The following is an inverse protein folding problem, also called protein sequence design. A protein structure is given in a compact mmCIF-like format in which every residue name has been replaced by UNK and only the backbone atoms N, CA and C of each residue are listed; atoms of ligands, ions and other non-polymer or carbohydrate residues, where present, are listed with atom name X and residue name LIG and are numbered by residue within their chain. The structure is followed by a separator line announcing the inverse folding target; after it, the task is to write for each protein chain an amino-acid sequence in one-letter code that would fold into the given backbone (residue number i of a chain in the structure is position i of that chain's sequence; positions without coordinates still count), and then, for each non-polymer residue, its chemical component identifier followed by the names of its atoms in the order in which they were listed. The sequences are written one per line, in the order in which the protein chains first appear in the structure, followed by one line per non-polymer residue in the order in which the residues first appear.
data_IF_693906403075
#
_entry.id   IF_693906403075
#
_cell.length_a   1.000
_cell.length_b   1.000
_cell.length_c   1.000
_cell.angle_alpha   90.00
_cell.angle_beta   90.00
_cell.angle_gamma   90.00
#
_symmetry.space_group_name_H-M   'P 1'
#
loop_
_entity.id
_entity.type
_entity.pdbx_description
1 polymer ?
#
# COMPACT_ATOMS: atom_id res chain seq x y z
N UNK A 1 -29.00 2.08 -7.59
CA UNK A 1 -28.63 2.51 -6.59
C UNK A 1 -28.42 0.42 -6.44
N UNK A 2 -27.23 0.06 -6.12
CA UNK A 2 -26.54 -1.50 -5.90
C UNK A 2 -26.38 -1.14 -4.60
N UNK A 3 -27.48 -2.27 -3.73
CA UNK A 3 -27.15 -2.59 -2.19
C UNK A 3 -26.26 -3.83 -2.24
N UNK A 4 -27.08 -4.65 -3.05
CA UNK A 4 -26.37 -6.02 -2.74
C UNK A 4 -24.86 -6.30 -3.10
N UNK A 5 -24.29 -5.45 -3.97
CA UNK A 5 -22.83 -5.00 -4.22
C UNK A 5 -21.86 -5.10 -3.00
N UNK A 6 -22.83 -4.13 -2.36
CA UNK A 6 -21.58 -3.99 -1.16
C UNK A 6 -21.24 -4.67 0.01
N UNK A 7 -22.06 -5.69 0.31
CA UNK A 7 -22.03 -6.97 1.18
C UNK A 7 -21.24 -8.02 0.26
N UNK A 8 -20.82 -8.13 -0.86
CA UNK A 8 -20.18 -9.14 -1.67
C UNK A 8 -18.76 -8.41 -1.79
N UNK A 9 -18.89 -6.90 -2.02
CA UNK A 9 -17.12 -6.65 -1.87
C UNK A 9 -16.95 -6.64 -0.61
N UNK A 10 -17.39 -6.27 0.72
CA UNK A 10 -17.09 -6.24 1.80
C UNK A 10 -16.44 -8.05 2.18
N UNK A 11 -17.32 -8.52 1.98
CA UNK A 11 -17.02 -10.25 2.08
C UNK A 11 -15.82 -10.48 1.23
N UNK A 12 -15.48 -9.85 -0.09
CA UNK A 12 -14.15 -9.86 -0.50
C UNK A 12 -13.07 -9.24 0.54
N UNK A 13 -13.45 -8.49 0.68
CA UNK A 13 -12.21 -7.42 1.54
C UNK A 13 -11.99 -8.45 2.52
N UNK A 14 -12.96 -9.03 3.18
CA UNK A 14 -12.59 -9.83 4.43
C UNK A 14 -11.61 -11.21 4.10
N UNK A 15 -12.50 -11.72 3.18
CA UNK A 15 -11.57 -12.91 2.78
C UNK A 15 -9.72 -12.37 2.34
N UNK A 16 -9.47 -11.52 1.93
CA UNK A 16 -8.24 -11.21 1.86
C UNK A 16 -7.57 -10.60 3.26
N UNK A 17 -8.05 -10.80 4.65
CA UNK A 17 -7.35 -10.30 5.40
C UNK A 17 -8.01 -11.26 6.62
N UNK A 18 -8.09 -12.11 6.19
CA UNK A 18 -8.44 -13.46 7.30
C UNK A 18 -9.49 -13.41 7.94
N UNK A 19 -10.99 -13.12 7.21
CA UNK A 19 -12.02 -12.28 7.62
C UNK A 19 -12.27 -11.49 8.81
N UNK A 20 -11.39 -10.35 8.31
CA UNK A 20 -11.52 -8.86 9.33
C UNK A 20 -11.63 -7.86 8.65
N UNK A 21 -12.39 -6.99 8.60
CA UNK A 21 -12.82 -5.78 7.87
C UNK A 21 -11.27 -5.00 6.93
N UNK A 22 -10.19 -5.48 8.09
CA UNK A 22 -8.82 -4.34 8.49
C UNK A 22 -7.80 -5.49 9.17
N UNK A 23 -6.90 -5.72 8.85
CA UNK A 23 -5.45 -6.06 9.47
C UNK A 23 -4.48 -5.10 10.11
N UNK A 24 -4.19 -4.64 10.85
CA UNK A 24 -3.19 -3.07 11.62
C UNK A 24 -1.86 -3.76 11.67
N UNK A 25 -1.99 -5.23 11.43
CA UNK A 25 -0.63 -5.72 11.86
C UNK A 25 0.59 -5.58 10.83
N UNK A 26 1.95 -5.04 11.24
CA UNK A 26 2.60 -4.20 10.46
C UNK A 26 3.33 -5.46 9.52
N UNK A 27 3.32 -5.04 8.07
CA UNK A 27 3.72 -5.78 7.14
C UNK A 27 2.61 -6.61 6.44
N UNK A 28 1.33 -6.45 7.53
CA UNK A 28 0.18 -7.14 6.53
C UNK A 28 -1.25 -6.14 6.06
N UNK A 29 -0.89 -4.98 7.05
CA UNK A 29 -1.48 -3.61 6.87
C UNK A 29 -1.27 -3.31 5.70
N UNK A 30 -2.43 -3.14 4.41
CA UNK A 30 -2.33 -2.62 2.76
C UNK A 30 -1.93 -3.87 1.86
N UNK A 31 -1.64 -5.08 2.58
CA UNK A 31 -1.15 -6.35 1.47
C UNK A 31 -2.38 -7.46 2.11
N UNK A 32 -2.99 -7.72 0.93
CA UNK A 32 -3.90 -8.72 0.77
C UNK A 32 -3.22 -10.43 1.11
N UNK A 33 -3.85 -10.85 1.50
CA UNK A 33 -3.37 -12.51 1.78
C UNK A 33 -4.44 -13.62 0.63
N UNK A 34 -4.18 -14.76 0.49
CA UNK A 34 -4.69 -16.05 -0.53
C UNK A 34 -4.90 -15.99 -2.11
N UNK A 35 -6.00 -16.18 -2.39
CA UNK A 35 -5.51 -16.49 -3.70
C UNK A 35 -5.81 -15.40 -4.16
N UNK A 36 -6.91 -14.44 -4.02
CA UNK A 36 -7.72 -14.07 -4.50
C UNK A 36 -6.63 -12.49 -4.72
N UNK A 37 -5.54 -12.54 -3.61
CA UNK A 37 -4.64 -10.84 -3.28
C UNK A 37 -3.44 -11.75 -4.26
N UNK A 38 -3.62 -13.25 -4.75
CA UNK A 38 -2.31 -13.96 -5.49
C UNK A 38 -2.51 -13.78 -7.11
N UNK A 39 -3.97 -13.59 -7.22
CA UNK A 39 -4.75 -13.44 -9.03
C UNK A 39 -4.39 -11.77 -8.97
N UNK A 40 -4.72 -11.25 -8.25
CA UNK A 40 -4.41 -9.46 -8.34
C UNK A 40 -2.89 -9.32 -8.54
N UNK A 41 -1.95 -9.83 -7.73
CA UNK A 41 -0.73 -9.77 -7.99
C UNK A 41 -0.08 -9.95 -9.33
N UNK A 42 -0.63 -11.19 -9.77
CA UNK A 42 -0.50 -11.77 -11.08
C UNK A 42 -0.88 -10.95 -12.86
N UNK A 43 -1.76 -10.24 -12.21
CA UNK A 43 -2.50 -9.10 -13.25
C UNK A 43 -2.37 -8.41 -13.43
N UNK A 44 -1.48 -7.79 -12.29
CA UNK A 44 -0.91 -6.14 -11.64
C UNK A 44 0.06 -6.61 -12.71
N UNK A 45 1.27 -7.57 -12.52
CA UNK A 45 2.33 -8.10 -12.84
C UNK A 45 2.64 -7.89 -14.59
N UNK A 46 1.28 -8.59 -15.01
CA UNK A 46 0.97 -8.80 -16.40
C UNK A 46 1.02 -7.63 -17.19
N UNK A 47 -0.17 -6.49 -16.27
CA UNK A 47 -0.44 -5.48 -17.26
C UNK A 47 0.80 -4.60 -16.85
N UNK A 48 1.32 -4.28 -16.12
CA UNK A 48 2.58 -3.61 -15.97
C UNK A 48 3.90 -3.80 -16.85
N UNK A 49 3.89 -5.16 -17.12
CA UNK A 49 4.34 -5.72 -18.04
C UNK A 49 4.30 -5.27 -19.45
N UNK A 50 3.22 -5.36 -20.07
CA UNK A 50 2.46 -5.21 -21.08
C UNK A 50 2.55 -3.59 -21.30
N UNK A 51 2.36 -2.59 -20.28
CA UNK A 51 2.57 -1.21 -20.64
C UNK A 51 3.57 -0.79 -20.44
N UNK A 52 4.86 -1.44 -20.20
CA UNK A 52 6.21 -0.64 -20.23
C UNK A 52 6.31 -0.38 -19.34
N UNK A 53 5.77 -0.81 -18.04
CA UNK A 53 5.98 0.18 -16.62
C UNK A 53 6.92 -1.18 -15.72
N UNK A 54 7.00 -2.18 -16.26
CA UNK A 54 7.73 -3.24 -15.08
C UNK A 54 9.68 -2.80 -15.19
N UNK A 55 9.51 -1.35 -14.95
CA UNK A 55 11.36 -1.08 -14.67
C UNK A 55 11.56 -0.09 -13.07
N UNK A 56 12.62 -0.40 -13.18
CA UNK A 56 13.39 -0.29 -11.88
C UNK A 56 13.18 1.57 -11.50
N UNK A 57 12.63 1.84 -10.54
CA UNK A 57 12.66 3.33 -10.26
C UNK A 57 14.14 3.63 -9.81
N UNK A 58 14.52 5.25 -10.23
CA UNK A 58 15.57 5.59 -9.39
C UNK A 58 15.57 5.41 -7.92
N UNK A 59 16.84 5.47 -7.42
CA UNK A 59 16.74 6.02 -5.87
C UNK A 59 15.90 6.81 -5.39
N UNK A 60 15.49 6.45 -3.97
CA UNK A 60 15.02 7.61 -3.66
C UNK A 60 16.31 9.45 -3.42
N UNK A 61 15.69 10.01 -3.42
CA UNK A 61 16.58 11.32 -3.11
C UNK A 61 16.09 11.10 -1.62
N UNK A 62 17.44 11.13 -0.79
CA UNK A 62 17.89 11.14 0.39
C UNK A 62 18.38 12.34 0.79
N UNK A 63 18.79 13.20 0.16
CA UNK A 63 19.85 14.47 0.16
C UNK A 63 18.73 15.76 0.66
N UNK A 64 17.67 15.57 0.31
CA UNK A 64 16.67 16.18 0.59
C UNK A 64 16.37 16.49 2.01
N UNK A 65 16.22 15.38 2.68
CA UNK A 65 15.80 15.03 4.18
C UNK A 65 16.98 15.69 5.22
N UNK A 66 15.93 16.78 5.44
CA UNK A 66 16.46 17.03 7.08
C UNK A 66 15.83 16.84 8.19
N UNK A 67 16.40 16.34 9.07
CA UNK A 67 15.83 16.01 10.38
C UNK A 67 15.16 17.28 10.97
N UNK A 68 14.29 17.23 11.73
CA UNK A 68 13.50 18.44 12.23
C UNK A 68 14.61 18.53 13.47
N UNK A 69 14.51 20.24 13.42
CA UNK A 69 14.89 20.39 15.21
C UNK A 69 14.36 20.12 16.02
N UNK A 70 15.41 19.86 17.09
CA UNK A 70 14.47 18.96 18.55
C UNK A 70 14.23 20.60 19.20
N UNK A 71 13.23 20.20 19.92
CA UNK A 71 12.23 20.84 20.93
C UNK A 71 13.88 22.26 21.60
N UNK A 72 15.02 21.31 21.79
CA UNK A 72 16.02 22.35 22.44
C UNK A 72 17.15 22.66 21.85
N UNK A 73 16.53 22.68 20.28
CA UNK A 73 17.76 23.41 19.56
C UNK A 73 16.78 24.50 19.05
N UNK A 74 17.85 25.58 19.83
CA UNK A 74 17.44 27.07 19.69
C UNK A 74 17.67 27.41 18.20
N UNK A 75 16.63 28.09 18.07
CA UNK A 75 16.50 28.50 16.35
C UNK A 75 17.51 29.35 15.68
N UNK A 76 18.15 29.27 14.60
CA UNK A 76 19.41 30.12 14.23
C UNK A 76 18.88 31.65 13.52
N UNK A 77 19.28 32.70 14.26
CA UNK A 77 18.76 33.72 14.52
C UNK A 77 19.53 34.75 12.90
N UNK A 78 20.16 33.96 12.36
CA UNK A 78 20.93 34.45 11.03
C UNK A 78 21.07 33.20 10.22
#
# INVERSE_FOLDING_TARGET
HFPDRAARIMGRVRDLHGGQDYDPEWGKRLTGEGPFAQLITQRFAIATKRLGLAYELPPLRKDLFKCPARKSDQLSLF
#
